data_IF_303741466673
#
_entry.id   IF_303741466673
#
_cell.length_a   1.000
_cell.length_b   1.000
_cell.length_c   1.000
_cell.angle_alpha   90.00
_cell.angle_beta   90.00
_cell.angle_gamma   90.00
#
_symmetry.space_group_name_H-M   'P 1'
#
loop_
_entity.id
_entity.type
_entity.pdbx_description
1 polymer ?
#
# COMPACT_ATOMS: atom_id res chain seq x y z
N UNK A 1 5.58 4.98 -37.06
CA UNK A 1 6.54 4.62 -36.33
C UNK A 1 6.04 3.97 -35.03
N UNK A 2 6.20 2.56 -34.79
CA UNK A 2 5.76 1.73 -33.66
C UNK A 2 6.33 2.38 -32.60
N UNK A 3 5.56 2.82 -31.41
CA UNK A 3 6.05 2.92 -30.27
C UNK A 3 6.91 1.94 -29.40
N UNK A 4 8.25 2.22 -28.74
CA UNK A 4 9.24 1.11 -28.23
C UNK A 4 7.77 0.41 -27.22
N UNK A 5 7.91 -0.78 -27.31
CA UNK A 5 7.71 -2.01 -26.49
C UNK A 5 8.20 -1.93 -25.40
N UNK A 6 7.74 -1.03 -24.36
CA UNK A 6 8.04 -0.96 -22.88
C UNK A 6 8.17 -2.32 -22.50
N UNK A 7 9.30 -2.71 -21.87
CA UNK A 7 9.45 -4.06 -21.22
C UNK A 7 8.72 -4.04 -20.21
N UNK A 8 8.43 -5.80 -19.80
CA UNK A 8 7.26 -5.94 -18.53
C UNK A 8 7.91 -5.13 -17.33
N UNK A 9 9.31 -5.26 -17.09
CA UNK A 9 10.32 -5.04 -15.97
C UNK A 9 10.15 -3.03 -15.33
N UNK A 10 9.90 -2.36 -16.80
CA UNK A 10 9.55 -1.25 -16.18
C UNK A 10 7.85 -0.48 -16.11
N UNK A 11 7.37 -2.07 -15.76
CA UNK A 11 5.37 -1.75 -15.61
C UNK A 11 5.49 -1.54 -13.89
N UNK A 12 6.75 -2.61 -13.33
CA UNK A 12 6.68 -2.52 -11.82
C UNK A 12 7.97 -2.40 -11.66
N UNK A 13 7.92 -1.27 -10.05
CA UNK A 13 9.11 -0.72 -9.90
C UNK A 13 8.91 -0.78 -8.00
N UNK A 14 10.31 -1.22 -7.41
CA UNK A 14 10.62 -0.98 -6.26
C UNK A 14 10.91 0.44 -5.79
N UNK A 15 10.27 1.71 -5.17
CA UNK A 15 11.32 2.42 -5.23
C UNK A 15 11.11 2.98 -3.88
N UNK A 16 12.04 3.83 -2.94
CA UNK A 16 11.86 4.72 -1.80
C UNK A 16 11.35 5.87 -2.05
N UNK A 17 10.25 5.98 -1.94
CA UNK A 17 9.47 7.90 -1.93
C UNK A 17 9.92 8.44 -0.73
N UNK A 18 10.44 9.23 -0.67
CA UNK A 18 10.43 10.55 0.16
C UNK A 18 9.22 11.03 1.04
N UNK A 19 8.48 11.08 0.19
CA UNK A 19 7.07 11.81 0.29
C UNK A 19 5.75 10.59 0.94
N UNK A 20 6.03 9.52 0.95
CA UNK A 20 5.35 8.41 1.91
C UNK A 20 6.60 8.35 3.03
N UNK A 21 7.94 8.21 3.02
CA UNK A 21 8.31 8.74 4.34
C UNK A 21 7.98 9.53 5.46
N UNK A 22 8.28 10.89 4.88
CA UNK A 22 7.98 12.00 5.78
C UNK A 22 6.31 11.81 5.94
N UNK A 23 5.25 11.45 5.50
CA UNK A 23 4.07 11.04 5.48
C UNK A 23 3.78 10.06 6.67
N UNK A 24 4.24 9.16 6.79
CA UNK A 24 4.34 7.49 7.28
C UNK A 24 5.16 8.31 9.10
N UNK A 25 6.06 9.38 9.17
CA UNK A 25 6.66 9.89 9.89
C UNK A 25 5.18 11.35 10.81
N UNK A 26 4.71 11.94 9.69
CA UNK A 26 3.53 12.47 10.18
C UNK A 26 2.40 11.96 10.87
N UNK A 27 2.06 10.64 10.24
CA UNK A 27 1.30 9.86 10.92
C UNK A 27 1.50 8.83 12.44
N UNK A 28 2.89 8.66 12.35
CA UNK A 28 3.69 8.49 13.53
C UNK A 28 3.40 9.72 14.73
N UNK A 29 3.31 10.80 14.65
CA UNK A 29 3.45 12.05 15.16
C UNK A 29 1.36 12.26 15.43
N UNK A 30 0.79 11.65 14.72
CA UNK A 30 -0.48 11.70 14.90
C UNK A 30 -1.31 10.84 15.91
N UNK A 31 -2.53 11.09 15.41
CA UNK A 31 -2.89 10.04 16.39
C UNK A 31 -3.74 8.22 15.61
N UNK A 32 -2.88 8.64 14.29
CA UNK A 32 -3.47 7.08 13.69
C UNK A 32 -2.73 5.79 14.45
N UNK A 33 -1.50 5.54 15.03
CA UNK A 33 -0.93 4.89 15.98
C UNK A 33 -1.69 3.97 16.67
N UNK A 34 -2.74 4.69 17.27
CA UNK A 34 -3.32 4.68 18.95
C UNK A 34 -5.05 4.08 18.03
N UNK A 35 -5.14 4.75 16.84
CA UNK A 35 -6.38 4.56 16.17
C UNK A 35 -6.34 2.94 15.63
N UNK A 36 -4.98 2.92 14.76
CA UNK A 36 -5.17 1.19 14.68
C UNK A 36 -4.61 0.01 15.41
N UNK A 37 -4.13 0.38 16.38
CA UNK A 37 -3.63 -0.23 17.82
C UNK A 37 -5.17 -0.82 18.11
N UNK A 38 -6.40 0.48 18.09
CA UNK A 38 -7.59 -0.19 18.82
C UNK A 38 -8.08 -1.65 17.53
N UNK A 39 -8.27 -1.18 16.02
CA UNK A 39 -8.67 -2.14 16.03
C UNK A 39 -7.77 -3.14 15.82
N UNK A 40 -6.37 -3.29 15.38
CA UNK A 40 -6.21 -4.81 16.03
C UNK A 40 -4.61 -4.58 16.62
N UNK A 41 -4.12 -5.14 17.92
CA UNK A 41 -3.22 -4.92 18.61
C UNK A 41 -2.05 -5.28 18.10
N UNK A 42 -0.96 -5.19 17.92
CA UNK A 42 0.31 -5.93 17.45
C UNK A 42 1.40 -5.39 17.35
N UNK A 43 3.12 -5.92 17.67
CA UNK A 43 3.63 -5.62 17.55
C UNK A 43 4.26 -4.45 16.76
N UNK A 44 4.45 -3.24 17.06
CA UNK A 44 4.94 -1.84 16.15
C UNK A 44 6.76 -2.32 15.84
N UNK A 45 6.87 -2.38 14.77
CA UNK A 45 8.50 -2.31 14.05
C UNK A 45 9.18 -1.24 14.73
N UNK A 46 10.75 -1.76 15.23
CA UNK A 46 11.99 -0.81 15.41
C UNK A 46 11.67 0.83 14.77
N UNK A 47 11.81 0.65 13.86
CA UNK A 47 11.23 1.96 12.98
C UNK A 47 10.57 2.47 13.86
N UNK A 48 9.09 1.78 13.37
CA UNK A 48 7.96 3.06 14.18
C UNK A 48 8.06 3.79 15.21
N UNK A 49 8.82 2.78 16.01
CA UNK A 49 8.92 3.01 17.53
C UNK A 49 10.24 3.94 17.71
N UNK A 50 11.28 4.24 16.93
CA UNK A 50 12.35 4.93 17.03
C UNK A 50 11.67 5.85 16.07
N UNK A 51 10.50 6.39 15.16
CA UNK A 51 10.10 7.33 14.20
C UNK A 51 9.29 8.23 15.16
N UNK A 52 8.29 7.02 16.08
CA UNK A 52 7.19 7.99 16.95
C UNK A 52 8.19 9.04 18.27
N UNK A 53 9.42 8.28 18.72
CA UNK A 53 10.25 8.85 19.59
C UNK A 53 11.02 10.05 19.15
N UNK A 54 11.43 10.09 17.81
CA UNK A 54 12.36 11.32 16.96
C UNK A 54 11.02 12.03 16.90
N UNK A 55 9.92 12.23 16.59
CA UNK A 55 8.57 12.60 16.53
C UNK A 55 8.31 13.55 17.78
N UNK A 56 8.41 13.19 19.23
CA UNK A 56 7.62 13.17 19.96
C UNK A 56 8.84 14.16 21.01
N UNK A 57 10.20 14.00 20.58
CA UNK A 57 11.44 14.59 20.99
C UNK A 57 11.26 15.95 21.39
N UNK A 58 11.07 16.31 19.64
CA UNK A 58 11.06 17.29 19.18
C UNK A 58 9.52 18.38 18.25
N UNK A 59 8.88 18.28 19.72
CA UNK A 59 7.68 18.28 20.27
C UNK A 59 7.19 18.55 18.29
N UNK A 60 7.40 17.68 17.25
CA UNK A 60 6.30 17.36 15.94
C UNK A 60 5.15 17.46 15.80
N UNK A 61 4.33 16.35 16.92
CA UNK A 61 2.97 16.81 17.24
C UNK A 61 2.29 17.45 17.48
N UNK A 62 2.66 19.18 17.18
CA UNK A 62 1.97 19.91 17.60
C UNK A 62 2.15 20.94 15.84
N UNK A 63 2.84 20.37 14.98
CA UNK A 63 2.76 21.02 13.93
C UNK A 63 2.09 21.08 13.01
N UNK A 64 1.31 22.50 12.24
CA UNK A 64 0.41 22.41 11.37
C UNK A 64 0.33 21.12 10.51
N UNK A 65 1.08 20.16 10.03
CA UNK A 65 0.68 19.66 8.99
C UNK A 65 0.08 18.29 9.83
N UNK A 66 0.76 18.21 10.70
CA UNK A 66 -0.02 16.91 12.03
C UNK A 66 -1.16 17.08 12.06
N UNK A 67 -1.63 18.00 12.76
CA UNK A 67 -2.84 18.77 13.16
C UNK A 67 -3.90 18.58 12.22
N UNK A 68 -3.53 18.99 10.49
CA UNK A 68 -4.52 18.70 9.90
C UNK A 68 -4.21 16.97 9.16
N UNK A 69 -3.63 16.61 9.43
CA UNK A 69 -3.72 14.84 9.49
C UNK A 69 -4.63 14.70 10.40
N UNK A 70 -4.42 14.78 11.65
CA UNK A 70 -5.66 14.70 12.49
C UNK A 70 -6.99 15.06 12.75
N UNK A 71 -7.16 16.07 12.17
CA UNK A 71 -8.64 16.58 12.06
C UNK A 71 -8.92 15.99 10.22
N UNK A 72 -8.21 15.66 9.48
CA UNK A 72 -8.84 14.65 8.47
C UNK A 72 -9.10 13.54 9.07
N UNK A 73 -8.49 12.78 9.61
CA UNK A 73 -8.46 11.15 10.29
C UNK A 73 -10.08 11.29 10.77
N UNK A 74 -9.95 12.37 11.65
CA UNK A 74 -11.26 12.56 12.66
C UNK A 74 -12.44 12.48 11.77
N UNK A 75 -12.48 13.21 10.30
CA UNK A 75 -13.41 13.39 9.96
C UNK A 75 -13.51 11.83 8.64
N UNK A 76 -12.94 10.86 9.28
CA UNK A 76 -12.97 9.64 8.39
C UNK A 76 -12.45 9.71 7.19
N UNK A 77 -11.64 10.64 6.66
CA UNK A 77 -10.55 10.82 5.38
C UNK A 77 -9.88 9.11 5.47
N UNK A 78 -9.95 8.64 4.69
CA UNK A 78 -8.79 7.42 4.68
C UNK A 78 -7.49 7.99 4.28
N UNK A 79 -6.63 6.74 4.16
CA UNK A 79 -5.27 6.71 3.98
C UNK A 79 -4.95 6.77 2.71
N UNK A 80 -5.63 6.57 1.99
CA UNK A 80 -5.03 6.61 0.52
C UNK A 80 -5.51 7.85 0.05
N UNK A 81 -6.91 8.70 0.10
CA UNK A 81 -6.71 10.09 0.13
C UNK A 81 -5.63 11.12 1.06
N UNK A 82 -4.83 10.46 2.04
CA UNK A 82 -3.48 11.28 2.85
C UNK A 82 -2.48 10.77 1.89
N UNK A 83 -1.96 10.16 0.74
CA UNK A 83 -0.86 9.74 0.17
C UNK A 83 -0.92 9.59 -0.84
N UNK A 84 -2.24 10.16 -1.53
CA UNK A 84 -2.29 10.50 -2.87
C UNK A 84 -2.05 11.99 -2.61
N UNK A 85 -2.68 12.96 -1.62
CA UNK A 85 -2.36 14.10 -1.69
C UNK A 85 -1.15 14.30 -1.48
N UNK A 86 0.13 13.81 -1.11
CA UNK A 86 1.04 14.09 -0.36
C UNK A 86 2.19 13.96 -1.57
N UNK A 87 1.68 12.80 -2.74
CA UNK A 87 2.19 12.46 -3.94
C UNK A 87 2.07 13.63 -5.23
N UNK A 88 1.05 14.24 -4.74
CA UNK A 88 0.82 15.43 -6.09
C UNK A 88 1.20 16.77 -5.75
N UNK A 89 2.51 16.15 -4.45
CA UNK A 89 3.35 17.35 -4.05
C UNK A 89 5.18 16.72 -4.43
N UNK A 90 6.14 17.77 -5.12
CA UNK A 90 7.30 17.60 -5.24
C UNK A 90 8.18 16.71 -4.05
N UNK A 91 9.50 16.26 -4.19
CA UNK A 91 10.00 16.49 -2.81
C UNK A 91 11.08 17.84 -2.75
N UNK A 92 11.24 17.64 -1.53
CA UNK A 92 11.61 18.45 -0.52
C UNK A 92 10.92 20.12 -0.92
N UNK A 93 10.42 20.35 -1.66
CA UNK A 93 9.75 21.93 -1.52
C UNK A 93 8.31 21.65 -1.19
N UNK A 94 7.65 20.40 -1.65
CA UNK A 94 6.24 19.98 -2.02
C UNK A 94 5.86 21.04 -3.38
N UNK A 95 6.42 21.43 -4.05
CA UNK A 95 5.30 22.51 -5.27
C UNK A 95 4.58 21.14 -6.06
N UNK A 96 3.32 21.67 -6.06
CA UNK A 96 1.98 21.53 -7.38
C UNK A 96 2.20 21.30 -8.04
N UNK A 97 2.59 19.31 -8.15
CA UNK A 97 2.75 18.66 -9.85
C UNK A 97 1.11 18.78 -10.18
N UNK A 98 0.02 18.27 -8.94
CA UNK A 98 -0.78 18.07 -9.53
C UNK A 98 -2.24 18.81 -8.25
N UNK A 99 -3.41 18.99 -8.52
CA UNK A 99 -4.55 19.01 -7.56
C UNK A 99 -4.54 18.12 -6.48
N UNK A 100 -4.15 18.05 -5.02
CA UNK A 100 -4.66 17.15 -4.20
C UNK A 100 -5.42 17.24 -3.89
N UNK A 101 -6.35 15.61 -3.57
CA UNK A 101 -7.77 15.54 -3.26
C UNK A 101 -8.09 16.04 -2.07
N UNK A 102 -9.27 16.77 -1.97
CA UNK A 102 -9.89 16.71 -0.82
C UNK A 102 -9.84 16.00 0.31
N UNK A 103 -10.02 16.58 1.83
CA UNK A 103 -9.48 18.29 2.12
C UNK A 103 -8.16 19.04 2.01
N UNK A 104 -7.18 18.08 1.42
CA UNK A 104 -5.70 18.65 1.29
C UNK A 104 -5.36 19.36 0.19
N UNK A 105 -4.80 20.57 0.59
CA UNK A 105 -4.27 22.12 -0.27
C UNK A 105 -3.50 21.99 -0.67
N UNK A 106 -2.61 22.83 -1.63
CA UNK A 106 -1.82 23.40 -1.29
C UNK A 106 -1.00 24.11 0.11
N UNK A 107 -1.67 24.43 0.92
CA UNK A 107 -1.33 24.72 2.01
C UNK A 107 -0.53 23.71 3.04
N UNK A 108 -1.22 22.48 3.03
CA UNK A 108 -0.96 21.28 3.43
C UNK A 108 0.38 21.20 3.28
N UNK A 109 0.57 21.27 1.87
CA UNK A 109 2.27 20.66 1.20
C UNK A 109 3.33 21.62 1.63
N UNK A 110 2.54 23.41 1.78
CA UNK A 110 3.73 23.92 1.92
C UNK A 110 4.18 23.04 3.62
N UNK A 111 2.92 23.08 4.47
CA UNK A 111 3.38 22.63 5.98
C UNK A 111 4.42 21.58 5.94
N UNK A 112 4.11 20.54 4.86
CA UNK A 112 4.79 19.46 4.60
C UNK A 112 5.84 19.80 4.34
N UNK A 113 6.46 21.05 3.71
CA UNK A 113 7.87 21.25 3.36
C UNK A 113 8.31 21.76 4.33
N UNK A 114 7.36 22.61 5.61
CA UNK A 114 8.19 23.36 6.45
C UNK A 114 8.40 22.41 7.38
N UNK A 115 7.56 21.33 7.69
CA UNK A 115 8.00 20.26 8.62
C UNK A 115 9.35 19.34 7.89
N UNK A 116 9.52 19.19 6.71
CA UNK A 116 11.16 18.38 6.00
C UNK A 116 12.06 19.22 6.03
N UNK A 117 11.92 20.27 6.31
CA UNK A 117 12.63 21.50 6.41
C UNK A 117 13.37 21.56 7.53
N UNK A 118 12.39 21.97 8.62
CA UNK A 118 13.09 21.97 10.10
C UNK A 118 13.16 20.82 11.01
N UNK A 119 12.61 19.64 11.07
CA UNK A 119 12.75 18.29 11.76
C UNK A 119 13.87 17.91 11.28
N UNK A 120 15.04 18.00 10.57
CA UNK A 120 16.14 16.83 10.27
C UNK A 120 15.90 15.46 9.96
N UNK A 121 14.73 14.85 9.83
CA UNK A 121 14.42 13.83 9.86
C UNK A 121 14.91 13.05 8.77
N UNK A 122 15.58 13.55 7.59
CA UNK A 122 16.22 13.04 6.28
C UNK A 122 17.73 13.10 7.23
N UNK A 123 18.03 13.72 7.60
CA UNK A 123 19.78 13.83 7.58
C UNK A 123 20.06 13.30 9.37
N UNK A 124 18.95 13.36 10.21
CA UNK A 124 19.05 12.69 11.61
C UNK A 124 18.85 10.92 11.45
N UNK A 125 17.47 10.87 11.36
CA UNK A 125 16.65 9.75 11.94
C UNK A 125 16.84 8.47 10.49
N UNK A 126 16.76 8.97 9.33
CA UNK A 126 16.71 8.84 8.11
C UNK A 126 18.62 8.18 7.42
N UNK A 127 18.92 8.97 7.83
CA UNK A 127 20.61 8.81 7.61
C UNK A 127 20.94 7.50 8.47
N UNK A 128 20.98 7.93 9.63
CA UNK A 128 21.39 6.61 10.75
C UNK A 128 20.72 5.40 10.56
N UNK A 129 19.42 5.37 10.13
CA UNK A 129 18.97 4.10 9.45
C UNK A 129 18.63 3.71 8.40
N UNK A 130 20.19 3.92 7.46
CA UNK A 130 19.75 3.81 6.21
C UNK A 130 19.75 2.44 5.87
N UNK A 131 20.84 1.84 6.45
CA UNK A 131 20.88 0.01 6.29
C UNK A 131 19.69 -0.28 6.18
N UNK A 132 18.44 -0.32 7.41
CA UNK A 132 17.24 -0.90 7.29
C UNK A 132 16.41 -0.96 6.11
N UNK A 133 16.91 0.52 5.53
CA UNK A 133 15.94 0.93 4.25
C UNK A 133 16.09 0.43 3.00
N UNK A 134 17.44 0.44 2.82
CA UNK A 134 18.64 -0.61 1.94
C UNK A 134 18.03 -1.85 1.59
N UNK A 135 17.82 -2.52 3.44
CA UNK A 135 17.41 -3.89 3.13
C UNK A 135 16.23 -4.44 2.42
N UNK A 136 15.17 -3.43 3.18
CA UNK A 136 13.97 -3.48 2.81
C UNK A 136 13.60 -3.35 1.02
N UNK A 137 14.37 -2.59 0.65
CA UNK A 137 13.97 -2.17 -0.60
C UNK A 137 14.94 -3.33 -1.25
N UNK A 138 16.24 -3.87 -0.97
CA UNK A 138 16.84 -5.21 -1.38
C UNK A 138 15.67 -6.33 -1.64
N UNK A 139 15.54 -6.29 -0.53
CA UNK A 139 14.38 -7.71 -0.21
C UNK A 139 13.29 -7.64 -0.76
N UNK A 140 12.56 -6.22 -1.22
CA UNK A 140 11.10 -5.81 -1.99
C UNK A 140 11.99 -6.55 -3.55
N UNK A 141 12.73 -5.87 -4.19
CA UNK A 141 13.37 -6.21 -5.56
C UNK A 141 13.74 -7.32 -5.94
N UNK A 142 13.79 -7.96 -5.26
CA UNK A 142 14.29 -9.50 -4.95
C UNK A 142 12.77 -9.97 -4.89
N UNK A 143 11.51 -9.62 -4.53
CA UNK A 143 10.40 -10.36 -4.22
C UNK A 143 9.83 -10.04 -5.53
N UNK A 144 9.68 -8.39 -6.60
CA UNK A 144 9.16 -8.27 -7.32
C UNK A 144 9.91 -8.34 -8.82
N UNK A 145 10.85 -8.85 -8.76
CA UNK A 145 11.95 -9.34 -10.01
C UNK A 145 11.21 -9.52 -10.95
N UNK A 146 10.43 -10.71 -10.65
CA UNK A 146 10.13 -11.67 -11.85
C UNK A 146 8.31 -12.38 -12.06
N UNK A 147 7.72 -11.17 -11.05
CA UNK A 147 6.60 -11.19 -10.70
C UNK A 147 5.62 -10.31 -11.57
N UNK A 148 4.57 -11.30 -12.01
CA UNK A 148 4.02 -10.75 -13.26
C UNK A 148 2.62 -9.75 -12.50
N UNK A 149 2.61 -8.88 -11.87
CA UNK A 149 1.77 -7.99 -11.45
C UNK A 149 1.16 -7.27 -12.21
N UNK A 150 1.91 -6.23 -13.06
CA UNK A 150 0.98 -5.79 -13.79
C UNK A 150 0.44 -6.41 -14.99
N UNK A 151 0.51 -7.82 -15.59
CA UNK A 151 0.25 -8.43 -16.48
C UNK A 151 -1.10 -9.47 -15.64
N UNK A 152 -1.25 -9.06 -14.41
CA UNK A 152 -2.26 -9.49 -13.43
C UNK A 152 -3.44 -8.52 -13.47
N UNK A 153 -3.08 -7.80 -12.84
CA UNK A 153 -3.79 -6.02 -13.10
C UNK A 153 -4.19 -6.07 -13.98
N UNK A 154 -3.44 -5.87 -15.53
CA UNK A 154 -3.89 -5.67 -16.70
C UNK A 154 -4.92 -6.79 -17.08
N UNK A 155 -4.72 -7.97 -16.70
CA UNK A 155 -5.71 -8.93 -16.53
C UNK A 155 -7.17 -8.98 -16.49
N UNK A 156 -7.08 -8.57 -14.90
CA UNK A 156 -8.05 -8.27 -13.88
C UNK A 156 -8.99 -7.44 -14.70
N UNK A 157 -8.49 -6.17 -14.58
CA UNK A 157 -8.74 -4.80 -15.08
C UNK A 157 -9.51 -4.54 -16.19
N UNK A 158 -8.88 -5.54 -17.29
CA UNK A 158 -9.10 -5.87 -19.14
C UNK A 158 -8.84 -4.24 -19.87
N UNK A 159 -8.03 -3.39 -19.17
CA UNK A 159 -7.00 -2.41 -19.36
C UNK A 159 -5.82 -2.57 -19.28
N UNK A 160 -4.89 -2.16 -20.86
CA UNK A 160 -3.76 -1.85 -20.39
C UNK A 160 -3.07 -0.92 -19.29
N UNK A 161 -2.44 -1.13 -18.29
CA UNK A 161 -2.15 -0.16 -17.47
C UNK A 161 -1.34 0.88 -18.25
N UNK A 162 -2.07 2.25 -17.65
CA UNK A 162 -1.77 3.58 -18.26
C UNK A 162 -0.78 4.13 -17.72
N UNK A 163 -0.05 3.79 -16.21
CA UNK A 163 0.82 3.65 -15.98
C UNK A 163 1.31 2.60 -15.28
N UNK A 164 2.79 3.15 -14.62
CA UNK A 164 3.70 2.13 -13.93
C UNK A 164 2.80 1.82 -12.21
N UNK A 165 3.44 0.73 -11.86
CA UNK A 165 2.97 0.61 -10.89
C UNK A 165 4.60 0.70 -9.64
N UNK A 166 4.21 1.16 -8.77
CA UNK A 166 4.66 1.54 -7.55
C UNK A 166 5.27 1.19 -6.34
N UNK A 167 6.25 -0.02 -6.45
CA UNK A 167 5.73 -0.40 -4.87
C UNK A 167 6.82 0.35 -3.91
N UNK A 168 6.39 1.12 -2.51
CA UNK A 168 6.89 1.51 -1.44
C UNK A 168 7.01 0.94 -0.49
N UNK A 169 7.96 0.59 0.40
CA UNK A 169 8.17 0.02 1.73
C UNK A 169 7.55 1.08 2.53
N UNK A 170 7.18 0.64 3.56
CA UNK A 170 6.37 1.35 5.12
C UNK A 170 7.22 0.72 5.81
N UNK A 171 7.88 1.37 6.49
CA UNK A 171 8.72 0.63 8.29
C UNK A 171 8.84 1.74 9.28
N UNK A 172 7.99 2.70 9.05
CA UNK A 172 8.22 4.08 10.14
C UNK A 172 7.04 3.91 10.89
N UNK A 173 5.83 3.43 10.57
CA UNK A 173 4.73 3.70 11.16
C UNK A 173 3.75 2.19 11.17
N UNK A 174 3.16 1.50 12.28
CA UNK A 174 2.73 0.46 11.95
C UNK A 174 1.37 0.33 11.40
N UNK A 175 1.03 -0.51 10.12
CA UNK A 175 0.12 -0.51 9.01
C UNK A 175 -0.09 -2.26 9.38
N UNK A 176 -1.62 -1.76 9.43
CA UNK A 176 -1.90 -3.80 9.16
C UNK A 176 -2.23 -4.02 8.11
N UNK A 177 -2.29 -3.10 7.07
CA UNK A 177 -2.74 -3.45 5.47
C UNK A 177 -2.28 -2.18 4.73
N UNK A 178 -1.98 -2.60 3.44
CA UNK A 178 -1.24 -1.58 2.67
C UNK A 178 -2.13 -0.63 2.20
N UNK A 179 -1.26 0.31 1.71
CA UNK A 179 -2.05 1.45 1.13
C UNK A 179 -2.17 1.65 -0.21
N UNK A 180 -3.20 1.81 -1.17
CA UNK A 180 -2.99 2.62 -2.97
C UNK A 180 -3.27 3.79 -2.49
N UNK A 181 -2.80 4.47 -3.82
CA UNK A 181 -2.57 5.61 -3.95
C UNK A 181 -2.53 5.85 -5.29
N UNK A 182 -2.45 7.12 -5.72
CA UNK A 182 -2.49 7.29 -7.66
C UNK A 182 -2.46 8.77 -7.85
N UNK A 183 -1.10 8.67 -8.82
CA UNK A 183 -1.33 10.31 -9.45
C UNK A 183 -1.48 10.05 -11.12
N UNK A 184 -1.22 11.00 -11.76
CA UNK A 184 -0.80 11.20 -13.44
C UNK A 184 0.17 9.97 -13.72
N UNK A 185 0.92 10.25 -12.91
CA UNK A 185 2.29 9.31 -13.17
C UNK A 185 2.50 8.07 -13.08
N UNK A 186 2.04 7.53 -12.09
CA UNK A 186 1.95 5.75 -11.14
C UNK A 186 0.82 5.55 -10.26
N UNK A 187 0.75 4.42 -10.20
CA UNK A 187 -0.24 3.87 -9.14
C UNK A 187 0.52 3.16 -8.17
N UNK A 188 0.56 3.56 -6.93
CA UNK A 188 1.19 2.90 -5.64
C UNK A 188 0.94 1.98 -4.77
N UNK A 189 1.63 1.18 -4.31
CA UNK A 189 1.59 0.60 -3.31
C UNK A 189 2.04 0.74 -2.34
N UNK A 190 1.79 0.98 -1.25
CA UNK A 190 2.42 1.28 0.09
C UNK A 190 2.39 0.26 0.73
N UNK A 191 3.67 -0.96 1.21
CA UNK A 191 2.84 -1.95 1.52
C UNK A 191 4.03 -1.93 2.33
N UNK A 192 3.43 -2.39 3.79
CA UNK A 192 4.20 -2.62 5.09
C UNK A 192 4.69 -3.75 5.28
N UNK A 193 5.42 -4.21 6.50
CA UNK A 193 6.08 -5.48 6.67
C UNK A 193 5.24 -6.43 6.80
N UNK A 194 5.44 -7.79 6.69
CA UNK A 194 4.62 -9.04 7.71
C UNK A 194 4.50 -8.26 9.39
N UNK A 195 2.54 -9.11 9.55
CA UNK A 195 2.45 -8.47 10.65
C UNK A 195 3.84 -9.26 11.85
N UNK A 196 4.38 -9.47 12.52
CA UNK A 196 5.21 -9.91 13.56
C UNK A 196 4.16 -10.62 14.56
N UNK A 197 4.40 -11.67 14.86
CA UNK A 197 3.67 -12.92 15.75
C UNK A 197 4.80 -12.85 17.13
N UNK A 198 4.34 -12.56 18.29
CA UNK A 198 4.77 -12.49 19.19
C UNK A 198 5.57 -11.88 19.74
N UNK A 199 6.78 -11.30 20.69
CA UNK A 199 7.75 -10.60 20.69
C UNK A 199 8.89 -10.01 19.63
N UNK A 200 8.97 -11.08 18.26
CA UNK A 200 9.54 -10.79 17.88
C UNK A 200 9.53 -9.45 16.78
N UNK A 201 10.26 -8.66 16.47
CA UNK A 201 10.27 -7.50 15.53
C UNK A 201 9.22 -8.17 14.37
N UNK A 202 8.77 -6.83 13.46
CA UNK A 202 7.84 -7.25 11.74
C UNK A 202 9.38 -7.75 11.07
N UNK A 203 8.66 -8.78 10.84
CA UNK A 203 9.76 -9.86 9.96
C UNK A 203 10.34 -9.00 8.62
N UNK A 204 11.72 -9.13 8.04
CA UNK A 204 12.00 -8.29 6.75
C UNK A 204 11.04 -9.24 5.60
N UNK A 205 10.87 -8.38 4.65
CA UNK A 205 10.39 -9.03 3.80
C UNK A 205 10.33 -10.15 2.93
N UNK A 206 11.93 -11.04 2.69
CA UNK A 206 12.33 -11.98 2.42
C UNK A 206 11.93 -13.04 3.27
N UNK A 207 11.24 -12.98 4.00
CA UNK A 207 10.22 -14.02 4.57
C UNK A 207 9.27 -14.31 4.99
N UNK A 208 8.32 -12.83 4.00
CA UNK A 208 7.44 -13.04 3.81
C UNK A 208 7.04 -12.68 2.55
N UNK A 209 7.42 -12.94 1.48
CA UNK A 209 7.39 -12.78 -0.19
C UNK A 209 6.06 -12.80 -0.39
N UNK A 210 5.47 -14.03 -0.13
CA UNK A 210 3.20 -14.30 -0.31
C UNK A 210 3.22 -13.04 0.31
N UNK A 211 2.97 -12.52 1.56
CA UNK A 211 2.44 -11.23 2.01
C UNK A 211 2.90 -10.18 1.22
N UNK A 212 3.84 -10.06 0.74
CA UNK A 212 4.43 -8.97 0.03
C UNK A 212 3.34 -8.81 -1.48
N UNK A 213 4.02 -9.76 -1.97
CA UNK A 213 2.91 -9.72 -3.11
C UNK A 213 1.33 -9.90 -3.14
N UNK A 214 0.92 -10.62 -2.12
CA UNK A 214 -0.54 -11.05 -1.50
C UNK A 214 -1.10 -9.25 -1.35
N UNK A 215 -0.04 -8.62 -0.48
CA UNK A 215 -0.81 -7.14 -0.06
C UNK A 215 -0.85 -6.40 -1.27
N UNK A 216 -0.28 -6.08 -2.15
CA UNK A 216 0.36 -5.45 -3.08
C UNK A 216 -1.09 -5.55 -4.41
N UNK A 217 -1.27 -6.90 -4.31
CA UNK A 217 -2.18 -7.26 -5.14
C UNK A 217 -3.69 -6.99 -4.74
N UNK A 218 -3.77 -7.10 -3.61
CA UNK A 218 -5.21 -7.00 -3.14
C UNK A 218 -5.37 -5.43 -2.88
N UNK A 219 -4.16 -4.56 -2.55
CA UNK A 219 -4.65 -3.12 -2.64
C UNK A 219 -4.76 -2.68 -4.35
N UNK A 220 -4.36 -3.07 -4.63
CA UNK A 220 -4.56 -2.62 -6.34
C UNK A 220 -5.52 -2.88 -6.89
N UNK A 221 -5.84 -4.46 -6.61
CA UNK A 221 -7.39 -4.90 -7.03
C UNK A 221 -8.21 -3.91 -6.62
N UNK A 222 -8.87 -3.27 -5.31
CA UNK A 222 -9.88 -2.41 -5.31
C UNK A 222 -9.89 -1.37 -5.80
N UNK A 223 -8.36 -0.98 -5.74
CA UNK A 223 -7.92 0.83 -5.92
C UNK A 223 -8.15 0.57 -7.50
N UNK A 224 -7.80 -0.58 -8.85
CA UNK A 224 -8.08 -0.11 -10.04
C UNK A 224 -9.29 -0.68 -10.50
N UNK A 225 -10.04 -1.04 -9.96
CA UNK A 225 -11.60 -1.78 -10.11
C UNK A 225 -12.28 -0.51 -9.34
N UNK A 226 -12.39 0.72 -8.87
CA UNK A 226 -13.27 1.66 -8.04
C UNK A 226 -14.48 1.48 -8.71
N UNK A 227 -14.41 1.87 -9.82
CA UNK A 227 -15.72 1.93 -10.56
C UNK A 227 -16.77 0.73 -10.40
N UNK A 228 -15.85 -0.19 -10.83
CA UNK A 228 -16.86 -1.67 -10.64
C UNK A 228 -17.06 -2.27 -9.28
N UNK A 229 -16.01 -2.11 -8.54
CA UNK A 229 -16.36 -1.93 -7.06
C UNK A 229 -17.61 -0.96 -6.64
N UNK A 230 -17.56 -0.14 -6.63
CA UNK A 230 -18.82 1.14 -6.13
C UNK A 230 -20.19 0.07 -6.40
N UNK A 231 -20.49 -0.74 -7.36
CA UNK A 231 -21.59 -1.44 -7.08
C UNK A 231 -21.74 -3.15 -6.02
N UNK A 232 -20.91 -2.83 -5.78
CA UNK A 232 -20.25 -4.08 -4.70
C UNK A 232 -20.38 -3.90 -3.48
N UNK A 233 -20.88 -4.85 -2.62
CA UNK A 233 -21.45 -4.68 -0.98
C UNK A 233 -19.49 -5.11 -0.42
N UNK A 234 -19.79 -4.78 0.85
CA UNK A 234 -18.36 -4.75 1.38
C UNK A 234 -17.95 -6.62 1.46
N UNK A 235 -19.10 -7.20 1.72
CA UNK A 235 -18.80 -8.72 1.25
C UNK A 235 -17.95 -9.26 -0.11
N UNK A 236 -18.43 -8.94 -1.08
CA UNK A 236 -17.88 -8.85 -2.08
C UNK A 236 -17.11 -8.20 -2.24
N UNK A 237 -16.60 -7.15 -1.80
CA UNK A 237 -15.24 -6.34 -2.33
C UNK A 237 -14.47 -7.25 -1.63
N UNK A 238 -14.40 -7.98 -0.09
CA UNK A 238 -14.00 -8.55 0.20
C UNK A 238 -13.51 -9.98 0.20
N UNK A 239 -14.37 -10.54 -0.57
CA UNK A 239 -14.00 -12.11 -1.41
C UNK A 239 -13.35 -11.56 -2.18
N UNK A 240 -13.74 -10.65 -3.78
CA UNK A 240 -12.85 -10.35 -4.62
C UNK A 240 -11.02 -10.18 -4.52
N UNK A 241 -11.12 -9.33 -3.56
CA UNK A 241 -9.90 -8.94 -3.27
C UNK A 241 -9.02 -10.16 -2.29
N UNK A 242 -9.18 -11.06 -1.87
CA UNK A 242 -8.72 -12.33 -1.51
C UNK A 242 -8.87 -13.34 -2.61
N UNK A 243 -9.70 -13.49 -3.44
CA UNK A 243 -10.29 -14.47 -4.74
C UNK A 243 -8.84 -13.78 -5.30
N UNK A 244 -8.58 -12.55 -5.60
CA UNK A 244 -7.82 -12.29 -7.07
C UNK A 244 -6.17 -12.28 -5.93
N UNK A 245 -5.77 -11.96 -4.77
CA UNK A 245 -4.40 -12.49 -4.27
C UNK A 245 -4.00 -13.83 -4.05
N UNK A 246 -5.37 -14.47 -4.44
CA UNK A 246 -5.28 -16.15 -4.00
C UNK A 246 -4.82 -16.60 -5.69
N UNK A 247 -5.21 -16.24 -6.45
CA UNK A 247 -5.06 -16.69 -8.18
C UNK A 247 -3.52 -15.89 -8.15
N UNK A 248 -3.21 -15.07 -8.21
CA UNK A 248 -1.88 -14.05 -7.91
C UNK A 248 -0.64 -14.77 -7.73
N UNK A 249 -0.99 -15.08 -6.16
CA UNK A 249 0.06 -15.64 -5.75
C UNK A 249 0.26 -17.73 -6.66
N UNK A 250 -0.40 -17.70 -6.47
CA UNK A 250 -0.56 -18.88 -7.57
C UNK A 250 0.18 -19.22 -8.66
N UNK A 251 -0.02 -18.34 -9.60
CA UNK A 251 1.08 -17.67 -10.77
C UNK A 251 2.02 -17.35 -10.39
N UNK A 252 2.58 -15.99 -9.62
CA UNK A 252 3.53 -15.35 -9.09
C UNK A 252 4.34 -16.44 -8.43
N UNK A 253 4.01 -17.38 -7.43
CA UNK A 253 5.01 -18.22 -6.69
C UNK A 253 4.83 -19.66 -7.16
N UNK A 254 3.39 -20.37 -6.69
CA UNK A 254 3.37 -21.63 -6.88
C UNK A 254 1.62 -21.65 -6.31
N UNK A 255 1.42 -23.31 -7.12
CA UNK A 255 -0.34 -23.18 -7.23
C UNK A 255 -0.55 -23.83 -5.49
N UNK A 256 0.76 -23.66 -4.69
CA UNK A 256 0.60 -24.55 -3.40
C UNK A 256 0.70 -23.74 -2.44
N UNK A 257 1.51 -21.83 -3.55
CA UNK A 257 1.34 -21.04 -2.46
C UNK A 257 0.09 -20.15 -2.28
N UNK A 258 -0.50 -20.35 -3.51
CA UNK A 258 -2.12 -19.41 -3.69
C UNK A 258 -3.20 -20.60 -2.86
N UNK A 259 -3.09 -21.83 -2.72
CA UNK A 259 -3.80 -22.22 -2.01
C UNK A 259 -3.51 -22.62 -0.52
N UNK A 260 -2.43 -21.99 0.08
CA UNK A 260 -1.87 -21.95 1.23
C UNK A 260 -2.87 -20.69 2.12
N UNK A 261 -2.61 -19.05 1.04
CA UNK A 261 -3.15 -18.34 1.31
C UNK A 261 -4.31 -18.18 1.40
N UNK A 262 -5.53 -18.97 0.53
CA UNK A 262 -6.85 -19.46 0.35
C UNK A 262 -7.20 -19.63 1.89
N UNK A 263 -6.28 -20.75 2.18
CA UNK A 263 -6.52 -21.67 3.69
C UNK A 263 -6.86 -20.67 4.52
N UNK A 264 -5.45 -20.04 4.52
CA UNK A 264 -5.34 -19.09 6.03
C UNK A 264 -6.76 -18.01 5.71
N UNK A 265 -6.51 -16.80 4.39
CA UNK A 265 -7.43 -15.92 4.58
C UNK A 265 -9.29 -16.85 4.55
N UNK A 266 -9.52 -18.05 4.26
CA UNK A 266 -10.85 -18.34 4.76
C UNK A 266 -11.11 -18.20 6.60
N UNK A 267 -10.12 -18.45 6.45
CA UNK A 267 -10.17 -18.88 8.41
C UNK A 267 -10.11 -17.79 8.72
N UNK A 268 -8.93 -16.95 8.44
CA UNK A 268 -8.71 -15.65 9.26
C UNK A 268 -9.80 -14.21 9.40
N UNK A 269 -10.33 -14.45 7.88
CA UNK A 269 -12.27 -13.45 7.26
C UNK A 269 -13.22 -14.13 7.70
N UNK A 270 -12.99 -15.57 8.24
CA UNK A 270 -14.40 -16.28 7.98
C UNK A 270 -15.16 -15.93 6.80
N UNK A 271 -14.50 -16.36 5.50
CA UNK A 271 -14.76 -16.11 4.09
C UNK A 271 -14.90 -17.51 3.33
N UNK A 272 -16.34 -18.27 3.83
CA UNK A 272 -16.60 -19.84 3.51
C UNK A 272 -16.66 -19.93 1.94
N UNK A 273 -17.37 -19.02 1.62
CA UNK A 273 -17.08 -18.75 -0.48
C UNK A 273 -15.86 -18.78 -1.28
N UNK A 274 -15.17 -18.13 -0.41
CA UNK A 274 -13.50 -18.03 -0.97
C UNK A 274 -13.28 -18.82 -2.41
N UNK A 275 -13.22 -20.00 -2.03
CA UNK A 275 -13.35 -21.05 -2.86
C UNK A 275 -13.65 -20.91 -4.11
N UNK A 276 -15.03 -21.12 -3.51
CA UNK A 276 -15.79 -20.98 -5.08
C UNK A 276 -15.36 -19.68 -6.01
N UNK A 277 -15.66 -18.38 -5.18
CA UNK A 277 -15.19 -17.39 -5.88
C UNK A 277 -13.74 -17.46 -6.77
N UNK A 278 -12.51 -17.91 -6.35
CA UNK A 278 -11.84 -18.06 -6.91
C UNK A 278 -11.36 -19.22 -7.90
N UNK A 279 -12.35 -20.04 -8.52
CA UNK A 279 -12.59 -20.70 -9.26
C UNK A 279 -13.75 -19.67 -10.62
N UNK A 280 -14.58 -19.06 -9.92
CA UNK A 280 -15.55 -18.47 -10.91
C UNK A 280 -14.69 -17.27 -11.58
N UNK A 281 -13.86 -16.64 -10.62
CA UNK A 281 -12.71 -15.48 -10.96
C UNK A 281 -12.07 -15.46 -11.85
N UNK A 282 -11.23 -16.87 -11.48
CA UNK A 282 -10.01 -17.55 -12.85
C UNK A 282 -10.98 -17.75 -14.27
N UNK A 283 -12.22 -18.54 -14.17
CA UNK A 283 -13.15 -18.44 -15.54
C UNK A 283 -13.76 -17.64 -15.86
N UNK A 284 -14.05 -16.42 -15.03
CA UNK A 284 -14.29 -14.81 -15.63
C UNK A 284 -12.72 -14.13 -16.46
N UNK A 285 -11.53 -14.32 -15.79
CA UNK A 285 -10.15 -14.06 -16.29
C UNK A 285 -9.98 -14.59 -17.75
N UNK A 286 -10.33 -15.89 -18.27
CA UNK A 286 -10.35 -16.88 -19.30
C UNK A 286 -11.10 -15.63 -20.37
N UNK A 287 -12.53 -15.58 -19.89
CA UNK A 287 -13.89 -15.00 -20.67
C UNK A 287 -14.17 -14.11 -20.73
N UNK A 288 -14.07 -13.38 -20.00
CA UNK A 288 -15.19 -11.97 -19.77
C UNK A 288 -16.63 -11.61 -19.93
N UNK A 289 -17.05 -12.97 -20.26
CA UNK A 289 -18.29 -12.58 -20.83
C UNK A 289 -19.55 -12.28 -20.22
N UNK A 290 -19.02 -11.99 -19.01
CA UNK A 290 -20.10 -11.37 -18.16
C UNK A 290 -19.78 -10.10 -17.03
N UNK A 291 -20.47 -9.06 -16.36
CA UNK A 291 -20.04 -8.44 -15.44
C UNK A 291 -19.59 -9.07 -13.95
N UNK A 292 -18.37 -8.23 -13.63
CA UNK A 292 -17.70 -8.72 -12.10
C UNK A 292 -18.69 -9.14 -10.94
N UNK A 293 -19.17 -8.56 -10.95
CA UNK A 293 -20.15 -8.51 -10.01
C UNK A 293 -21.18 -10.37 -9.87
N UNK A 294 -21.61 -10.46 -11.10
CA UNK A 294 -21.70 -11.79 -11.41
C UNK A 294 -20.72 -12.79 -11.13
N UNK A 295 -19.52 -12.89 -10.94
CA UNK A 295 -18.69 -13.66 -10.45
C UNK A 295 -18.65 -13.61 -9.10
N UNK A 296 -19.11 -12.58 -8.45
CA UNK A 296 -19.26 -12.16 -6.79
C UNK A 296 -20.29 -13.09 -6.27
N UNK A 297 -20.83 -13.91 -6.66
CA UNK A 297 -22.65 -14.02 -5.60
C UNK A 297 -22.45 -15.13 -4.84
N UNK A 298 -22.86 -14.83 -4.02
CA UNK A 298 -23.02 -15.28 -2.19
C UNK A 298 -23.56 -17.11 -2.77
#
# INVERSE_FOLDING_TARGET
MSEPEQTKQEQVRVVLDERVRLTTAVLAASHWPSMEQAIEPHAVHTQGKLTRQFMAENDWANHPAVARVNEALANGVDLETVFTAVLCGGWRDFALLEEPPAPFTAVWLAELADLAANSDIGTALWAEHRDVWDEALTDLNAIYKDAALADFLARLTGKTLDRPVLIVPTLVFPMLAGVPATTSEAHFAIVPPPKAWGESPPWPYRDGADWALGEACRVLTVHLLADEVAALTDAQVHLLRHAAATIFLGEALSESEGMSYLVRARRQFKLPQLAAVVEQLRAWLERRDVPLAAVLVD
#
